data_IF_382596792070
#
_entry.id   IF_382596792070
#
_cell.length_a   1.000
_cell.length_b   1.000
_cell.length_c   1.000
_cell.angle_alpha   90.00
_cell.angle_beta   90.00
_cell.angle_gamma   90.00
#
_symmetry.space_group_name_H-M   'P 1'
#
loop_
_entity.id
_entity.type
_entity.pdbx_description
1 polymer ?
#
# COMPACT_ATOMS: atom_id res chain seq x y z
N UNK A 1 -9.86 2.16 -26.07
CA UNK A 1 -9.45 3.40 -26.47
C UNK A 1 -7.78 3.14 -26.45
N UNK A 2 -7.05 3.98 -27.48
CA UNK A 2 -5.65 3.72 -27.83
C UNK A 2 -5.21 5.18 -27.00
N UNK A 3 -3.84 3.97 -26.91
CA UNK A 3 -2.94 4.86 -25.39
C UNK A 3 -3.19 6.24 -25.35
N UNK A 4 -3.21 6.97 -25.32
CA UNK A 4 -2.88 8.60 -25.80
C UNK A 4 -1.87 9.78 -25.88
N UNK A 5 -0.99 9.43 -26.83
CA UNK A 5 0.00 10.79 -26.76
C UNK A 5 1.58 9.85 -26.81
N UNK A 6 2.40 10.68 -26.68
CA UNK A 6 3.63 10.16 -26.89
C UNK A 6 4.06 9.51 -25.58
N UNK A 7 4.53 7.90 -25.81
CA UNK A 7 4.65 7.20 -24.31
C UNK A 7 5.65 7.30 -23.48
N UNK A 8 6.81 8.39 -24.06
CA UNK A 8 8.05 8.56 -23.66
C UNK A 8 8.35 9.97 -23.01
N UNK A 9 7.38 10.77 -22.90
CA UNK A 9 7.32 11.63 -22.28
C UNK A 9 8.13 12.05 -20.80
N UNK A 10 7.74 10.56 -20.35
CA UNK A 10 7.51 10.55 -18.93
C UNK A 10 9.18 9.62 -18.37
N UNK A 11 9.98 9.41 -17.55
CA UNK A 11 10.65 8.62 -17.71
C UNK A 11 11.20 8.62 -15.79
N UNK A 12 10.36 7.59 -15.24
CA UNK A 12 10.58 7.78 -13.74
C UNK A 12 11.66 7.24 -13.42
N UNK A 13 12.60 8.11 -12.42
CA UNK A 13 13.86 7.92 -12.29
C UNK A 13 13.63 6.70 -10.93
N UNK A 14 14.63 6.10 -10.27
CA UNK A 14 14.50 4.98 -9.35
C UNK A 14 15.21 4.70 -8.90
N UNK A 15 15.39 5.31 -7.51
CA UNK A 15 16.73 5.09 -6.64
C UNK A 15 16.81 3.68 -6.22
N UNK A 16 16.39 3.07 -6.17
CA UNK A 16 16.83 1.28 -5.98
C UNK A 16 16.62 0.26 -7.23
N UNK A 17 16.31 0.97 -8.35
CA UNK A 17 17.11 0.77 -9.29
C UNK A 17 17.25 1.50 -10.54
N UNK A 18 18.45 1.75 -11.74
CA UNK A 18 19.53 1.89 -12.45
C UNK A 18 18.32 2.80 -13.59
N UNK A 19 17.20 1.91 -14.06
CA UNK A 19 16.66 2.16 -15.19
C UNK A 19 15.26 2.69 -14.80
N UNK A 20 14.22 3.78 -15.76
CA UNK A 20 13.41 4.63 -15.37
C UNK A 20 12.26 3.84 -15.82
N UNK A 21 10.97 3.91 -15.12
CA UNK A 21 10.07 3.52 -16.27
C UNK A 21 9.21 4.66 -16.88
N UNK A 22 8.70 4.20 -18.34
CA UNK A 22 8.02 4.97 -19.37
C UNK A 22 6.49 4.97 -18.56
N UNK A 23 5.77 5.64 -19.44
CA UNK A 23 4.46 5.75 -19.41
C UNK A 23 3.71 4.60 -19.87
N UNK A 24 4.25 4.01 -21.12
CA UNK A 24 3.80 2.87 -21.66
C UNK A 24 4.22 1.75 -21.10
N UNK A 25 5.29 1.48 -20.05
CA UNK A 25 5.57 0.37 -19.33
C UNK A 25 4.49 0.84 -17.86
N UNK A 26 4.30 1.83 -17.32
CA UNK A 26 2.87 1.66 -16.31
C UNK A 26 1.73 1.18 -17.29
N UNK A 27 1.26 1.81 -18.61
CA UNK A 27 0.01 1.28 -19.07
C UNK A 27 -0.12 -0.11 -19.03
N UNK A 28 0.92 -0.77 -19.53
CA UNK A 28 1.36 -2.22 -19.99
C UNK A 28 1.02 -2.54 -18.76
N UNK A 29 1.43 -2.60 -17.69
CA UNK A 29 1.32 -2.97 -16.10
C UNK A 29 -0.03 -2.90 -15.70
N UNK A 30 -0.61 -1.49 -15.46
CA UNK A 30 -1.85 -1.58 -15.31
C UNK A 30 -2.94 -2.42 -16.06
N UNK A 31 -2.42 -2.53 -17.43
CA UNK A 31 -3.67 -3.37 -18.53
C UNK A 31 -3.32 -5.10 -17.42
N UNK A 32 -2.15 -5.58 -17.11
CA UNK A 32 -1.98 -6.76 -16.91
C UNK A 32 -2.36 -7.35 -15.62
N UNK A 33 -3.07 -6.13 -14.64
CA UNK A 33 -2.98 -6.54 -13.41
C UNK A 33 -4.47 -5.85 -13.55
N UNK A 34 -5.26 -5.34 -14.47
CA UNK A 34 -6.52 -4.95 -14.35
C UNK A 34 -7.60 -5.43 -13.79
N UNK A 35 -8.20 -6.80 -13.70
CA UNK A 35 -8.76 -7.57 -13.32
C UNK A 35 -8.19 -7.68 -11.61
N UNK A 36 -7.17 -8.23 -11.38
CA UNK A 36 -6.95 -8.18 -9.86
C UNK A 36 -7.02 -6.53 -9.02
N UNK A 37 -6.84 -5.66 -9.67
CA UNK A 37 -6.44 -3.99 -9.25
C UNK A 37 -8.66 -3.91 -9.18
N UNK A 38 -9.41 -4.43 -10.11
CA UNK A 38 -10.71 -3.85 -9.99
C UNK A 38 -11.77 -4.95 -8.93
N UNK A 39 -10.81 -6.02 -8.69
CA UNK A 39 -11.51 -6.97 -7.88
C UNK A 39 -11.30 -6.62 -6.01
N UNK A 40 -9.78 -6.04 -6.28
CA UNK A 40 -9.58 -5.62 -4.55
C UNK A 40 -10.15 -4.62 -4.65
N UNK A 41 -10.79 -3.30 -5.63
CA UNK A 41 -11.36 -1.71 -5.27
C UNK A 41 -13.09 -2.31 -5.50
N UNK A 42 -13.03 -3.28 -5.46
CA UNK A 42 -14.77 -3.23 -5.23
C UNK A 42 -15.56 -2.86 -4.60
N UNK A 43 -16.41 -2.20 -4.98
CA UNK A 43 -17.26 -1.30 -3.91
C UNK A 43 -16.31 -0.11 -3.06
N UNK A 44 -15.41 -0.12 -2.83
CA UNK A 44 -14.38 0.92 -2.19
C UNK A 44 -14.23 2.27 -3.18
N UNK A 45 -14.33 3.51 -2.50
CA UNK A 45 -13.20 4.28 -3.03
C UNK A 45 -12.05 4.34 -3.41
N UNK A 46 -11.46 5.14 -4.14
CA UNK A 46 -9.87 5.12 -4.75
C UNK A 46 -9.09 6.18 -4.36
N UNK A 47 -8.03 6.69 -4.18
CA UNK A 47 -7.46 7.82 -4.28
C UNK A 47 -6.20 7.23 -5.40
N UNK A 48 -5.39 8.13 -6.13
CA UNK A 48 -4.20 7.78 -6.62
C UNK A 48 -3.27 8.83 -7.46
N UNK A 49 -1.86 8.58 -7.36
CA UNK A 49 -1.08 9.30 -7.48
C UNK A 49 -0.60 9.20 -8.97
N UNK A 50 -1.01 10.50 -9.43
CA UNK A 50 -0.31 11.33 -11.31
C UNK A 50 0.58 11.82 -11.39
N UNK A 51 1.68 11.13 -11.86
CA UNK A 51 2.75 12.31 -12.57
C UNK A 51 2.43 13.18 -13.67
N UNK A 52 2.49 14.28 -12.70
CA UNK A 52 1.81 15.25 -13.90
C UNK A 52 3.50 16.45 -14.36
N UNK A 53 4.59 16.30 -13.96
CA UNK A 53 6.12 16.27 -14.28
C UNK A 53 7.04 15.50 -13.98
N UNK A 54 8.44 15.38 -14.22
CA UNK A 54 9.03 14.53 -13.50
C UNK A 54 9.48 14.96 -11.92
N UNK A 55 9.41 13.45 -11.41
CA UNK A 55 9.29 13.52 -10.16
C UNK A 55 8.39 14.31 -9.24
N UNK A 56 7.03 14.71 -10.10
CA UNK A 56 6.26 15.76 -9.18
C UNK A 56 4.90 14.61 -9.52
N UNK A 57 4.30 13.86 -8.67
CA UNK A 57 3.19 12.95 -8.16
C UNK A 57 2.13 14.43 -7.90
N UNK A 58 1.30 13.95 -8.04
CA UNK A 58 0.24 14.77 -7.50
C UNK A 58 -1.18 13.65 -7.11
N UNK A 59 -1.71 13.97 -5.96
CA UNK A 59 -2.70 12.55 -5.27
C UNK A 59 -4.07 13.02 -5.67
N UNK A 60 -4.38 12.40 -6.79
CA UNK A 60 -6.11 12.54 -7.04
C UNK A 60 -6.92 11.98 -5.59
N UNK A 61 -7.44 12.71 -4.75
CA UNK A 61 -8.63 12.15 -4.15
C UNK A 61 -10.25 12.37 -4.51
N UNK A 62 -10.36 13.38 -4.95
CA UNK A 62 -12.02 13.72 -5.97
C UNK A 62 -11.36 14.04 -7.35
N UNK A 63 -12.76 13.57 -8.34
CA UNK A 63 -12.79 14.61 -9.37
C UNK A 63 -13.41 16.29 -9.37
N UNK A 64 -13.39 16.97 -10.30
CA UNK A 64 -13.60 18.20 -11.01
C UNK A 64 -15.03 18.63 -10.46
N UNK A 65 -15.80 17.76 -9.88
CA UNK A 65 -17.43 17.71 -9.32
C UNK A 65 -17.39 17.04 -8.11
N UNK A 66 -16.05 17.39 -7.39
CA UNK A 66 -15.91 17.12 -6.11
C UNK A 66 -16.62 15.17 -5.40
N UNK A 67 -16.63 14.47 -6.64
CA UNK A 67 -16.52 13.34 -6.02
C UNK A 67 -15.71 12.26 -6.26
N UNK A 68 -15.87 11.37 -4.80
CA UNK A 68 -14.66 10.20 -4.82
C UNK A 68 -14.62 9.47 -6.11
N UNK A 69 -13.35 9.19 -6.53
CA UNK A 69 -13.11 7.60 -7.79
C UNK A 69 -13.55 6.78 -6.98
N UNK A 70 -14.32 5.83 -8.01
CA UNK A 70 -14.81 4.48 -8.26
C UNK A 70 -14.07 3.74 -9.39
N UNK A 71 -13.35 2.44 -9.07
CA UNK A 71 -12.99 2.19 -10.23
C UNK A 71 -13.98 1.21 -10.93
N UNK A 72 -14.66 1.12 -11.79
CA UNK A 72 -15.29 -0.02 -12.70
C UNK A 72 -14.85 -0.39 -14.11
N UNK A 73 -15.28 -1.49 -14.91
CA UNK A 73 -14.70 -2.01 -15.66
C UNK A 73 -15.24 -0.90 -17.04
N UNK A 74 -16.27 -0.23 -16.84
CA UNK A 74 -16.43 0.87 -18.03
C UNK A 74 -15.48 1.94 -17.72
N UNK A 75 -14.63 2.64 -16.90
CA UNK A 75 -14.24 3.84 -16.20
C UNK A 75 -12.68 3.78 -16.40
N UNK A 76 -12.20 2.03 -16.11
CA UNK A 76 -10.82 2.10 -15.74
C UNK A 76 -9.89 2.61 -16.64
N UNK A 77 -9.97 2.14 -18.00
CA UNK A 77 -9.10 2.92 -18.87
C UNK A 77 -8.97 4.86 -19.13
N UNK A 78 -10.40 5.41 -18.44
CA UNK A 78 -10.48 6.86 -17.56
C UNK A 78 -9.64 6.95 -17.02
N UNK A 79 -9.44 6.59 -15.90
CA UNK A 79 -8.87 6.38 -14.81
C UNK A 79 -7.37 5.81 -14.76
N UNK A 80 -7.06 5.17 -14.98
CA UNK A 80 -5.70 4.36 -14.94
C UNK A 80 -5.13 4.80 -16.10
N UNK A 81 -3.80 5.74 -16.32
CA UNK A 81 -3.36 6.24 -17.63
C UNK A 81 -1.44 5.51 -17.17
N UNK A 82 -1.26 5.75 -18.43
CA UNK A 82 0.12 5.44 -17.82
C UNK A 82 1.00 6.66 -17.43
N UNK A 83 0.98 7.74 -16.49
CA UNK A 83 0.78 8.67 -15.91
C UNK A 83 0.19 7.62 -14.16
N UNK A 84 -0.58 6.97 -14.26
CA UNK A 84 -1.17 6.37 -12.90
C UNK A 84 0.01 5.55 -12.41
N UNK A 85 0.63 6.64 -11.14
CA UNK A 85 1.81 5.64 -10.26
C UNK A 85 1.07 4.78 -9.06
N UNK A 86 0.20 5.37 -7.79
CA UNK A 86 0.19 4.87 -6.49
C UNK A 86 -1.48 4.63 -6.24
N UNK A 87 -2.03 3.35 -6.63
CA UNK A 87 -3.49 3.27 -6.38
C UNK A 87 -3.30 2.53 -4.72
N UNK A 88 -4.62 3.70 -4.28
CA UNK A 88 -4.77 3.32 -2.83
C UNK A 88 -6.15 3.26 -3.00
N UNK A 89 -6.89 2.40 -2.17
CA UNK A 89 -8.37 1.39 -1.85
C UNK A 89 -8.20 2.44 -0.55
N UNK A 90 -9.60 2.88 -0.28
CA UNK A 90 -9.75 3.89 0.83
C UNK A 90 -10.68 2.84 2.00
N UNK A 91 -10.91 3.25 2.98
CA UNK A 91 -11.48 2.51 4.21
C UNK A 91 -13.03 3.09 3.94
N UNK A 92 -13.92 2.38 4.01
CA UNK A 92 -15.38 2.59 4.31
C UNK A 92 -15.53 3.12 6.14
N UNK A 93 -16.84 3.16 6.18
CA UNK A 93 -17.03 3.61 7.66
C UNK A 93 -16.92 2.32 8.15
N UNK A 94 -17.22 1.04 7.73
CA UNK A 94 -17.38 -0.71 8.32
C UNK A 94 -16.39 -0.94 7.20
N UNK A 95 -15.62 -1.92 8.18
CA UNK A 95 -14.82 -2.86 7.52
C UNK A 95 -14.95 -4.19 8.02
N UNK A 96 -14.27 -5.43 7.67
CA UNK A 96 -13.69 -6.63 8.54
C UNK A 96 -12.24 -6.67 7.59
N UNK A 97 -11.26 -5.77 7.72
CA UNK A 97 -9.61 -5.41 7.51
C UNK A 97 -9.78 -4.33 8.16
N UNK A 98 -8.22 -4.29 8.52
CA UNK A 98 -7.28 -3.25 9.52
C UNK A 98 -6.73 -3.36 8.87
N UNK A 99 -5.51 -2.20 8.64
CA UNK A 99 -3.73 -2.43 8.26
C UNK A 99 -3.02 -1.88 10.11
N UNK A 100 -1.85 -2.56 9.59
CA UNK A 100 -1.15 -2.30 10.41
C UNK A 100 0.06 -1.76 9.17
N UNK A 101 0.43 -0.77 9.29
CA UNK A 101 1.79 -0.19 8.29
C UNK A 101 3.71 -0.08 9.50
N UNK A 102 3.78 -0.55 8.92
CA UNK A 102 5.25 -0.60 9.24
C UNK A 102 6.64 0.29 9.15
N UNK A 103 6.25 1.57 9.19
CA UNK A 103 6.95 2.71 8.94
C UNK A 103 8.53 2.60 9.09
N UNK A 104 9.05 2.44 8.61
CA UNK A 104 10.73 3.01 8.65
C UNK A 104 11.52 4.13 8.73
N UNK A 105 12.64 4.27 9.08
CA UNK A 105 13.29 5.41 8.56
C UNK A 105 14.14 5.08 7.74
N UNK A 106 13.88 5.48 6.02
CA UNK A 106 14.87 5.21 5.22
C UNK A 106 16.37 4.81 5.33
N UNK A 107 16.99 4.98 6.20
CA UNK A 107 18.51 5.50 6.81
C UNK A 107 18.33 3.68 7.80
N UNK A 108 17.17 3.42 8.42
CA UNK A 108 17.38 1.97 8.95
C UNK A 108 17.87 0.98 7.75
N UNK A 109 17.60 0.70 7.05
CA UNK A 109 17.82 -0.40 5.93
C UNK A 109 16.53 -1.40 6.23
N UNK A 110 16.45 -2.11 4.90
CA UNK A 110 15.42 -3.13 4.77
C UNK A 110 15.45 -4.23 5.53
N UNK A 111 16.17 -4.72 5.92
CA UNK A 111 16.40 -6.05 6.84
C UNK A 111 15.44 -5.60 8.18
N UNK A 112 16.05 -4.20 8.54
CA UNK A 112 14.78 -3.36 10.02
C UNK A 112 13.35 -3.67 10.03
N UNK A 113 12.84 -3.17 8.03
CA UNK A 113 11.62 -3.47 8.04
C UNK A 113 11.37 -4.67 8.26
N UNK A 114 12.00 -6.13 8.07
CA UNK A 114 11.53 -7.06 7.75
C UNK A 114 11.23 -7.29 9.42
N UNK A 115 12.36 -7.74 9.73
CA UNK A 115 12.35 -8.19 11.43
C UNK A 115 10.92 -7.39 11.87
N UNK A 116 10.78 -6.06 12.10
CA UNK A 116 9.78 -5.32 12.61
C UNK A 116 8.38 -6.52 11.74
N UNK A 117 8.28 -6.44 10.78
CA UNK A 117 7.04 -6.82 10.47
C UNK A 117 6.95 -8.38 10.47
N UNK A 118 8.06 -9.46 10.77
CA UNK A 118 8.27 -10.33 11.50
C UNK A 118 7.39 -10.38 12.73
N UNK A 119 8.29 -9.61 13.64
CA UNK A 119 7.68 -10.04 15.07
C UNK A 119 6.10 -9.22 15.23
N UNK A 120 5.78 -7.86 14.46
CA UNK A 120 4.25 -7.88 14.57
C UNK A 120 3.00 -8.68 13.86
N UNK A 121 3.50 -9.48 12.98
CA UNK A 121 2.85 -10.52 12.32
C UNK A 121 2.37 -11.74 13.18
N UNK A 122 3.62 -11.69 13.50
CA UNK A 122 3.67 -13.31 14.61
C UNK A 122 2.54 -12.80 16.36
N UNK A 123 2.82 -11.71 16.28
CA UNK A 123 2.10 -10.97 17.59
C UNK A 123 0.39 -10.85 17.13
N UNK A 124 0.27 -10.41 16.01
CA UNK A 124 -1.06 -10.42 15.62
C UNK A 124 -1.65 -12.32 15.59
N UNK A 125 -1.33 -13.05 14.31
CA UNK A 125 -1.20 -14.21 14.44
C UNK A 125 -2.00 -15.01 16.17
N UNK A 126 -1.19 -14.52 16.93
CA UNK A 126 -0.45 -15.38 18.11
C UNK A 126 -1.61 -15.00 19.28
N UNK A 127 -1.97 -13.41 19.22
CA UNK A 127 -2.44 -12.92 20.52
C UNK A 127 -4.02 -12.04 19.81
N UNK A 128 -4.52 -12.03 18.66
CA UNK A 128 -4.95 -11.15 18.30
C UNK A 128 -6.21 -12.12 18.01
N UNK A 129 -7.34 -12.71 18.87
CA UNK A 129 -8.12 -13.74 18.85
C UNK A 129 -9.56 -13.48 17.59
N UNK A 130 -9.83 -11.80 17.55
CA UNK A 130 -10.88 -11.33 16.33
C UNK A 130 -10.27 -11.49 15.11
N UNK A 131 -8.86 -11.45 15.16
CA UNK A 131 -8.03 -11.61 13.22
C UNK A 131 -8.58 -13.44 12.89
N UNK A 132 -8.78 -13.11 11.95
CA UNK A 132 -9.24 -14.43 11.36
C UNK A 132 -7.88 -14.76 10.91
N UNK A 133 -7.43 -14.14 9.93
CA UNK A 133 -6.09 -14.56 9.14
C UNK A 133 -5.51 -12.52 8.91
N UNK A 134 -4.08 -13.29 8.25
CA UNK A 134 -3.44 -12.06 7.79
C UNK A 134 -2.57 -12.21 6.78
N UNK A 135 -2.20 -11.29 6.04
CA UNK A 135 -1.61 -11.17 5.14
C UNK A 135 -0.26 -9.86 5.24
N UNK A 136 0.87 -10.33 4.50
CA UNK A 136 1.70 -9.27 4.51
C UNK A 136 1.79 -8.73 3.03
N UNK A 137 2.09 -7.23 3.01
CA UNK A 137 2.25 -6.64 1.87
C UNK A 137 3.42 -5.87 1.48
N UNK A 138 4.38 -6.12 1.12
CA UNK A 138 5.33 -4.94 0.79
C UNK A 138 4.56 -3.55 -0.27
N UNK A 139 5.05 -2.76 0.10
CA UNK A 139 4.56 -1.05 -0.47
C UNK A 139 4.94 -0.56 -1.99
N UNK A 140 5.61 -1.58 -2.10
CA UNK A 140 6.97 -0.91 -3.32
C UNK A 140 7.99 0.27 -2.51
N UNK A 141 8.10 0.76 -1.64
CA UNK A 141 9.53 0.94 -1.30
C UNK A 141 10.13 0.47 -0.32
N UNK A 142 10.13 1.05 1.20
CA UNK A 142 11.30 0.42 2.81
C UNK A 142 10.28 -0.25 3.53
N UNK A 143 8.61 -0.44 3.13
CA UNK A 143 7.81 -0.53 4.51
C UNK A 143 6.89 -1.77 3.58
N UNK A 144 5.61 -2.05 5.16
CA UNK A 144 5.38 -3.11 4.97
C UNK A 144 3.73 -2.80 5.03
N UNK A 145 2.66 -3.22 4.84
CA UNK A 145 1.40 -3.55 5.25
C UNK A 145 1.31 -4.68 6.17
N UNK A 146 0.77 -5.00 7.37
CA UNK A 146 -0.09 -6.16 7.94
C UNK A 146 -1.23 -6.20 7.24
N UNK A 147 -2.11 -6.92 6.64
CA UNK A 147 -3.61 -6.67 6.51
C UNK A 147 -4.02 -7.42 7.05
N UNK A 148 -4.96 -7.17 8.33
CA UNK A 148 -5.32 -7.96 9.37
C UNK A 148 -7.03 -8.15 8.85
N UNK A 149 -7.27 -9.64 8.35
CA UNK A 149 -9.14 -9.94 8.29
C UNK A 149 -9.66 -10.15 9.47
N UNK A 150 -10.74 -9.57 9.83
CA UNK A 150 -11.26 -9.56 11.08
C UNK A 150 -12.40 -10.67 10.68
N UNK A 151 -13.08 -11.80 11.98
CA UNK A 151 -14.01 -12.68 11.68
C UNK A 151 -15.47 -11.98 11.23
N UNK A 152 -15.68 -10.78 11.66
CA UNK A 152 -17.20 -9.69 11.51
C UNK A 152 -16.48 -8.34 10.50
N UNK A 153 -17.04 -7.93 9.99
CA UNK A 153 -17.45 -6.20 9.68
C UNK A 153 -17.44 -5.28 11.11
N UNK A 154 -16.85 -4.42 11.59
CA UNK A 154 -17.06 -3.68 12.61
C UNK A 154 -17.01 -1.89 12.08
N UNK A 155 -17.16 -1.15 12.34
CA UNK A 155 -16.43 0.51 12.58
C UNK A 155 -15.29 0.49 12.43
N UNK A 156 -14.83 1.64 11.41
CA UNK A 156 -13.00 1.86 11.25
C UNK A 156 -12.46 2.25 12.21
N UNK A 157 -13.22 2.91 13.24
CA UNK A 157 -12.61 3.39 14.43
C UNK A 157 -13.12 2.47 15.63
N UNK A 158 -13.73 1.37 15.54
CA UNK A 158 -13.48 0.38 16.59
C UNK A 158 -12.34 -0.71 15.96
N UNK A 159 -11.77 -0.64 15.11
CA UNK A 159 -10.68 -1.53 14.42
C UNK A 159 -9.30 -0.70 14.72
N UNK A 160 -9.22 0.45 14.51
CA UNK A 160 -8.49 1.27 14.83
C UNK A 160 -7.67 1.11 16.57
N UNK A 161 -9.01 1.37 17.64
CA UNK A 161 -8.96 1.40 18.66
C UNK A 161 -8.42 -0.24 19.47
N UNK A 162 -8.76 -0.98 18.72
CA UNK A 162 -8.41 -2.54 19.14
C UNK A 162 -7.34 -2.55 18.31
N UNK A 163 -6.69 -2.89 17.39
CA UNK A 163 -5.29 -2.67 16.83
C UNK A 163 -4.45 -1.69 18.25
N UNK A 164 -4.56 -0.59 18.48
CA UNK A 164 -3.97 0.82 19.11
C UNK A 164 -3.97 -0.07 20.39
N UNK A 165 -5.15 -0.62 21.11
CA UNK A 165 -4.92 -1.36 22.11
C UNK A 165 -4.05 -2.72 22.77
N UNK A 166 -4.54 -3.39 21.18
CA UNK A 166 -3.27 -4.33 21.74
C UNK A 166 -1.83 -4.43 21.39
N UNK A 167 -1.61 -3.45 20.31
CA UNK A 167 -0.13 -3.41 20.08
C UNK A 167 0.47 -2.50 21.14
N UNK A 168 -0.16 -1.17 22.37
CA UNK A 168 0.13 -0.79 23.00
C UNK A 168 0.60 -1.53 24.43
N UNK A 169 -0.28 -2.24 24.44
CA UNK A 169 -0.39 -3.08 25.57
C UNK A 169 0.44 -4.68 25.76
N UNK A 170 1.42 -4.55 24.93
CA UNK A 170 2.21 -5.67 23.96
C UNK A 170 3.38 -5.04 24.60
N UNK A 171 4.25 -6.58 24.77
CA UNK A 171 5.68 -5.71 24.62
C UNK A 171 6.68 -5.46 23.07
N UNK A 172 5.87 -5.46 22.16
CA UNK A 172 6.00 -4.81 20.82
C UNK A 172 6.39 -2.78 21.27
N UNK A 173 5.77 -2.80 22.61
CA UNK A 173 5.35 -0.94 22.55
C UNK A 173 6.93 -0.87 23.20
N UNK A 174 7.61 -2.05 23.87
CA UNK A 174 8.53 -1.45 24.49
C UNK A 174 9.55 -1.38 22.98
N UNK A 175 9.88 -1.81 21.90
CA UNK A 175 10.62 -1.97 20.89
C UNK A 175 9.88 -0.74 20.03
N UNK A 176 8.83 -1.13 19.19
CA UNK A 176 8.34 -0.11 18.18
C UNK A 176 7.28 1.12 18.76
N UNK A 177 7.30 2.10 18.09
CA UNK A 177 6.73 3.44 18.47
C UNK A 177 4.74 3.00 17.94
N UNK A 178 4.18 3.47 18.46
CA UNK A 178 2.49 3.58 18.23
C UNK A 178 2.24 4.69 18.02
N UNK A 179 1.77 4.99 16.54
CA UNK A 179 1.05 6.20 15.88
C UNK A 179 1.96 7.75 16.27
N UNK A 180 3.41 7.32 16.10
CA UNK A 180 3.80 8.47 16.63
C UNK A 180 5.08 8.74 15.60
N UNK A 181 5.50 9.81 15.37
CA UNK A 181 6.28 10.50 14.12
C UNK A 181 7.64 9.02 14.43
N UNK A 182 8.29 8.95 12.55
CA UNK A 182 9.28 8.21 12.63
C UNK A 182 10.19 9.19 13.38
N UNK A 183 11.41 7.81 13.88
CA UNK A 183 12.49 8.28 14.62
C UNK A 183 13.63 7.08 13.78
N UNK A 184 14.99 7.49 13.52
CA UNK A 184 16.03 6.89 13.24
C UNK A 184 15.95 5.21 14.68
N UNK A 185 16.34 3.99 13.89
CA UNK A 185 16.38 3.36 14.66
C UNK A 185 15.21 2.72 15.59
N UNK A 186 13.86 3.29 15.00
CA UNK A 186 12.58 2.98 15.87
C UNK A 186 11.58 2.71 14.97
N UNK A 187 11.40 1.48 14.36
CA UNK A 187 10.10 1.40 13.59
C UNK A 187 9.09 1.81 14.30
N UNK A 188 7.65 2.39 13.03
CA UNK A 188 6.87 3.34 13.49
C UNK A 188 5.55 2.39 13.05
N UNK A 189 4.67 1.40 14.05
CA UNK A 189 3.43 0.91 13.94
C UNK A 189 2.10 2.40 13.53
N UNK A 190 2.14 2.35 12.40
CA UNK A 190 0.84 3.31 11.76
C UNK A 190 0.09 2.92 11.45
N UNK A 191 -1.17 3.37 12.34
CA UNK A 191 -2.29 3.10 12.11
C UNK A 191 -3.49 4.10 11.24
N UNK A 192 -2.86 4.40 10.75
CA UNK A 192 -3.92 6.05 9.99
C UNK A 192 -4.64 5.22 8.95
N UNK A 193 -4.14 4.37 8.59
CA UNK A 193 -5.24 3.65 7.60
C UNK A 193 -6.37 3.18 7.59
N UNK A 194 -6.34 2.96 9.37
CA UNK A 194 -7.38 2.95 9.85
C UNK A 194 -9.02 4.03 10.26
N UNK A 195 -8.69 5.23 9.57
CA UNK A 195 -9.63 6.06 10.02
C UNK A 195 -10.83 6.24 8.49
N UNK A 196 -11.96 6.84 8.82
CA UNK A 196 -12.87 7.38 7.94
C UNK A 196 -12.00 7.94 6.64
N UNK A 197 -12.06 7.38 5.59
CA UNK A 197 -11.40 7.64 4.52
C UNK A 197 -9.71 7.48 4.34
N UNK A 198 -9.43 6.97 5.54
CA UNK A 198 -7.72 6.43 5.48
C UNK A 198 -7.61 5.57 4.33
N UNK A 199 -6.56 5.20 4.35
CA UNK A 199 -5.99 4.64 2.49
C UNK A 199 -5.02 3.79 3.02
N UNK A 200 -5.08 2.39 2.09
CA UNK A 200 -3.89 1.48 1.98
C UNK A 200 -3.82 1.62 0.55
N UNK A 201 -1.83 1.13 0.51
CA UNK A 201 -2.04 0.94 -1.06
C UNK A 201 -2.38 -0.44 -1.48
N UNK A 202 -3.05 -0.04 -2.50
CA UNK A 202 -3.73 -1.49 -3.56
C UNK A 202 -2.71 -2.34 -3.58
N UNK A 203 -2.88 -3.82 -4.02
CA UNK A 203 -1.87 -4.79 -4.73
C UNK A 203 -1.91 -4.61 -5.92
N UNK A 204 -0.76 -4.91 -6.27
CA UNK A 204 -0.46 -4.40 -7.73
C UNK A 204 0.36 -3.29 -8.02
N UNK A 205 -0.14 -2.38 -7.42
CA UNK A 205 -0.07 -0.79 -7.29
C UNK A 205 1.12 -0.82 -7.11
N UNK A 206 1.86 0.49 -8.19
CA UNK A 206 2.85 0.86 -8.42
C UNK A 206 3.13 1.69 -7.33
N UNK A 207 4.51 2.28 -6.55
CA UNK A 207 5.23 2.86 -5.98
C UNK A 207 5.69 4.36 -6.33
N UNK A 208 6.14 5.45 -6.37
CA UNK A 208 6.81 6.26 -6.73
C UNK A 208 8.41 5.74 -7.31
N UNK A 209 8.91 4.69 -6.61
CA UNK A 209 10.00 3.80 -7.24
C UNK A 209 9.85 3.07 -8.01
N UNK A 210 8.86 2.53 -8.92
CA UNK A 210 8.13 2.16 -10.17
C UNK A 210 8.10 0.39 -9.45
N UNK A 211 8.26 0.03 -8.41
CA UNK A 211 7.76 -1.70 -7.47
C UNK A 211 6.40 -1.66 -7.48
N UNK A 212 6.27 -2.33 -7.55
CA UNK A 212 4.55 -2.80 -7.24
C UNK A 212 4.53 -3.25 -5.78
N UNK A 213 3.24 -3.11 -5.57
CA UNK A 213 3.01 -3.60 -4.20
C UNK A 213 2.61 -5.11 -4.53
N UNK A 214 3.08 -6.01 -2.94
CA UNK A 214 3.23 -7.25 -3.75
C UNK A 214 2.73 -8.05 -2.18
N UNK A 215 1.87 -9.04 -2.70
CA UNK A 215 1.90 -9.73 -0.89
C UNK A 215 3.37 -10.80 -1.32
N UNK A 216 4.09 -10.75 0.07
CA UNK A 216 4.51 -11.99 0.97
C UNK A 216 4.47 -12.89 2.03
N UNK A 217 4.56 -14.05 1.20
CA UNK A 217 4.35 -14.94 2.44
C UNK A 217 5.43 -14.92 3.13
N UNK A 218 4.89 -15.25 4.81
CA UNK A 218 5.32 -14.94 5.74
C UNK A 218 6.65 -15.91 6.01
N UNK A 219 6.65 -17.13 5.92
CA UNK A 219 8.25 -17.92 5.01
C UNK A 219 9.34 -17.19 4.49
N UNK A 220 8.99 -16.60 3.18
CA UNK A 220 9.61 -15.79 2.02
C UNK A 220 10.25 -14.76 2.60
N UNK A 221 9.25 -14.06 4.22
CA UNK A 221 9.89 -12.55 4.75
C UNK A 221 11.19 -12.28 4.37
N UNK A 222 11.64 -13.51 5.63
CA UNK A 222 13.86 -13.13 5.70
C UNK A 222 14.59 -12.76 4.27
N UNK A 223 14.04 -13.47 3.26
CA UNK A 223 15.11 -13.83 2.41
C UNK A 223 14.43 -12.50 1.28
N UNK A 224 13.17 -11.83 1.34
CA UNK A 224 12.60 -11.16 0.05
C UNK A 224 13.67 -10.25 0.14
N UNK A 225 13.67 -10.08 -1.35
CA UNK A 225 14.38 -8.73 -1.66
C UNK A 225 13.50 -8.48 -2.72
N UNK A 226 13.05 -6.89 -2.63
CA UNK A 226 12.71 -6.08 -3.30
C UNK A 226 12.56 -5.52 -5.12
N UNK A 227 13.68 -6.40 -5.23
CA UNK A 227 13.83 -6.67 -6.69
C UNK A 227 12.65 -7.55 -7.42
N UNK A 228 12.09 -8.90 -6.77
CA UNK A 228 10.78 -9.63 -7.00
C UNK A 228 9.66 -8.31 -7.63
N UNK A 229 9.45 -7.33 -7.00
CA UNK A 229 8.55 -6.89 -7.15
C UNK A 229 8.35 -5.64 -8.69
N UNK A 230 9.49 -5.86 -9.36
CA UNK A 230 9.82 -5.12 -10.22
C UNK A 230 8.54 -5.39 -11.25
N UNK A 231 8.16 -4.45 -12.23
CA UNK A 231 7.66 -4.55 -13.48
C UNK A 231 8.25 -5.28 -14.51
N UNK A 232 7.62 -5.80 -15.25
CA UNK A 232 8.94 -6.93 -16.45
C UNK A 232 8.54 -5.61 -17.57
N UNK A 233 9.10 -4.73 -18.02
CA UNK A 233 9.31 -4.21 -19.71
C UNK A 233 9.74 -5.30 -20.62
#
# INVERSE_FOLDING_TARGET
MSYPQNPDTIILKNSFYPSGLKEIDIWNHYQSVKHSILDETRNKDIMFAIMVDLNKPVLKRRGKDGKTFRLTPQNYDQIITGRTLTLYSTMGVYSDIGIIDIDIDPSDGFNWAKEATSNVYEFVMDKMPLVNTASIRFTGKTSFHIVCKFKQKMKMDTIRFMLQKFLRNSELSKVYTIEAKRRPGIPNLDLSPNKLNGAYITLNSLSLLGLKCVEVSFGSLSSFNPTVAKIKI
#
